data_IF_594576370376
#
_entry.id   IF_594576370376
#
_cell.length_a   1.000
_cell.length_b   1.000
_cell.length_c   1.000
_cell.angle_alpha   90.00
_cell.angle_beta   90.00
_cell.angle_gamma   90.00
#
_symmetry.space_group_name_H-M   'P 1'
#
loop_
_entity.id
_entity.type
_entity.pdbx_description
1 polymer ?
#
# COMPACT_ATOMS: atom_id res chain seq x y z
N UNK A 1 5.58 -11.00 19.20
CA UNK A 1 7.00 -10.69 18.19
C UNK A 1 5.72 -10.31 17.12
N UNK A 2 5.81 -8.61 16.99
CA UNK A 2 5.55 -8.06 15.45
C UNK A 2 6.82 -7.61 14.78
N UNK A 3 7.07 -8.19 14.06
CA UNK A 3 7.95 -8.02 12.91
C UNK A 3 7.62 -6.99 11.76
N UNK A 4 8.02 -6.22 12.49
CA UNK A 4 7.84 -5.26 10.87
C UNK A 4 9.07 -5.42 9.96
N UNK A 5 8.84 -6.35 9.42
CA UNK A 5 9.75 -6.68 8.45
C UNK A 5 10.13 -6.10 7.37
N UNK A 6 10.42 -5.17 7.63
CA UNK A 6 10.81 -3.31 6.61
C UNK A 6 10.21 -3.69 5.57
N UNK A 7 8.27 -3.77 5.90
CA UNK A 7 7.52 -3.75 4.50
C UNK A 7 6.66 -2.20 4.62
N UNK A 8 6.67 -1.86 3.81
CA UNK A 8 5.15 -0.53 3.21
C UNK A 8 4.35 -1.26 2.83
N UNK A 9 3.63 -0.80 4.53
CA UNK A 9 1.64 -0.59 4.37
C UNK A 9 1.04 0.38 4.31
N UNK A 10 0.08 -0.07 3.50
CA UNK A 10 -1.07 0.86 3.45
C UNK A 10 -2.43 0.67 3.71
N UNK A 11 -2.89 0.66 4.63
CA UNK A 11 -4.16 0.71 5.12
C UNK A 11 -5.09 1.33 4.86
N UNK A 12 -6.14 0.55 4.92
CA UNK A 12 -7.45 1.38 4.39
C UNK A 12 -8.98 0.62 5.48
N UNK A 13 -9.91 1.24 5.74
CA UNK A 13 -10.70 1.61 6.35
C UNK A 13 -11.98 0.58 5.89
N UNK A 14 -12.01 0.71 4.40
CA UNK A 14 -12.76 -0.71 3.76
C UNK A 14 -12.26 -1.03 2.59
N UNK A 15 -13.47 -1.92 1.77
CA UNK A 15 -12.95 -2.63 0.37
C UNK A 15 -12.03 -1.39 -0.60
N UNK A 16 -10.68 -0.83 -0.90
CA UNK A 16 -10.72 0.00 -1.49
C UNK A 16 -11.31 0.22 -2.79
N UNK A 17 -11.59 1.33 -3.97
CA UNK A 17 -11.75 1.00 -4.89
C UNK A 17 -11.46 0.20 -6.26
N UNK A 18 -11.62 0.14 -7.06
CA UNK A 18 -11.02 -0.92 -8.24
C UNK A 18 -9.89 -0.32 -9.04
N UNK A 19 -9.91 0.87 -9.20
CA UNK A 19 -8.59 1.52 -9.60
C UNK A 19 -7.77 2.04 -8.78
N UNK A 20 -8.00 1.48 -7.57
CA UNK A 20 -7.03 2.37 -6.25
C UNK A 20 -6.23 0.62 -6.17
N UNK A 21 -6.98 -0.46 -6.38
CA UNK A 21 -5.80 -1.92 -6.33
C UNK A 21 -5.52 -2.22 -7.84
N UNK A 22 -5.82 -1.29 -8.63
CA UNK A 22 -5.13 -1.96 -10.14
C UNK A 22 -4.08 -0.70 -9.54
N UNK A 23 -3.75 0.12 -9.45
CA UNK A 23 -2.23 1.36 -9.01
C UNK A 23 -1.95 0.42 -7.99
N UNK A 24 -2.14 -0.30 -6.55
CA UNK A 24 -1.27 -0.60 -5.69
C UNK A 24 -0.81 -1.71 -6.52
N UNK A 25 -1.85 -2.74 -7.61
CA UNK A 25 -1.03 -3.46 -7.73
C UNK A 25 0.06 -3.07 -8.92
N UNK A 26 0.26 -2.51 -9.47
CA UNK A 26 1.24 -2.03 -10.83
C UNK A 26 2.10 -1.27 -9.85
N UNK A 27 1.95 -0.63 -8.94
CA UNK A 27 2.99 -0.60 -7.81
C UNK A 27 3.88 -1.98 -7.07
N UNK A 28 3.27 -3.10 -6.86
CA UNK A 28 3.55 -4.01 -6.65
C UNK A 28 3.62 -4.50 -4.93
N UNK A 29 2.60 -3.73 -4.86
CA UNK A 29 2.11 -4.62 -3.81
C UNK A 29 1.10 -5.10 -3.83
N UNK A 30 0.94 -5.70 -2.42
CA UNK A 30 0.43 -6.95 -2.37
C UNK A 30 -0.88 -7.12 -1.33
N UNK A 31 -2.26 -7.73 -1.66
CA UNK A 31 -3.23 -7.37 -0.53
C UNK A 31 -2.97 -8.55 0.53
N UNK A 32 -3.05 -8.23 2.24
CA UNK A 32 -3.01 -8.58 2.66
C UNK A 32 -4.39 -8.96 3.38
N UNK A 33 -5.49 -9.85 3.53
CA UNK A 33 -6.27 -10.02 4.21
C UNK A 33 -6.06 -9.77 5.82
N UNK A 34 -5.76 -10.69 6.48
CA UNK A 34 -5.24 -10.06 7.55
C UNK A 34 -5.01 -8.81 8.25
N UNK A 35 -4.52 -8.14 7.51
CA UNK A 35 -4.18 -7.09 7.52
C UNK A 35 -5.15 -5.80 7.67
N UNK A 36 -5.74 -6.36 6.08
CA UNK A 36 -6.71 -5.17 5.65
C UNK A 36 -5.90 -4.53 5.04
N UNK A 37 -4.79 -4.65 4.64
CA UNK A 37 -3.57 -3.55 3.73
C UNK A 37 -2.84 -4.18 2.78
N UNK A 38 -2.65 -3.39 2.03
CA UNK A 38 -1.46 -3.67 1.21
C UNK A 38 -0.43 -3.62 1.34
N UNK A 39 0.70 -4.34 1.08
CA UNK A 39 2.07 -4.70 1.50
C UNK A 39 3.14 -5.15 0.52
N UNK A 40 4.05 -4.80 0.97
CA UNK A 40 5.39 -4.45 -0.15
C UNK A 40 6.69 -4.70 0.60
N UNK A 41 7.78 -5.50 0.77
CA UNK A 41 8.78 -4.92 0.89
C UNK A 41 9.76 -3.96 0.77
N UNK A 42 10.41 -3.52 2.03
CA UNK A 42 10.95 -1.93 1.42
C UNK A 42 11.84 -2.23 0.94
N UNK A 43 11.72 -0.93 -0.09
CA UNK A 43 13.01 -0.83 -1.02
C UNK A 43 13.11 0.47 -1.67
N UNK A 44 13.96 0.96 -1.97
CA UNK A 44 14.46 2.25 -2.51
C UNK A 44 13.33 2.76 -3.89
N UNK A 45 12.95 1.50 -4.64
CA UNK A 45 11.99 1.94 -5.25
C UNK A 45 10.80 1.68 -4.83
N UNK A 46 10.00 0.58 -3.61
CA UNK A 46 8.84 1.13 -3.30
C UNK A 46 8.25 1.96 -2.68
N UNK A 47 9.44 2.48 -1.36
CA UNK A 47 9.48 3.84 -1.18
C UNK A 47 9.55 5.53 -2.36
N UNK A 48 9.45 5.36 -3.42
CA UNK A 48 9.20 6.12 -4.81
C UNK A 48 7.58 6.06 -4.74
N UNK A 49 7.27 4.55 -4.89
CA UNK A 49 6.07 4.21 -5.16
C UNK A 49 5.35 4.77 -4.62
N UNK A 50 5.33 4.41 -2.98
CA UNK A 50 4.61 4.77 -1.97
C UNK A 50 4.20 6.40 -1.93
N UNK A 51 5.41 6.75 -2.25
CA UNK A 51 4.81 8.38 -1.96
C UNK A 51 4.37 9.18 -3.53
N UNK A 52 4.78 8.54 -4.45
CA UNK A 52 3.62 8.65 -5.64
C UNK A 52 2.27 8.41 -5.87
N UNK A 53 1.78 7.34 -4.87
CA UNK A 53 0.42 6.60 -4.34
C UNK A 53 -0.45 7.51 -3.21
N UNK A 54 0.63 8.04 -2.65
CA UNK A 54 0.12 9.26 -1.42
C UNK A 54 -0.06 10.32 -1.85
N UNK A 55 0.34 10.48 -2.99
CA UNK A 55 -0.03 12.27 -3.81
C UNK A 55 -1.35 11.86 -4.38
N UNK A 56 -1.57 10.92 -5.29
CA UNK A 56 -2.60 9.94 -6.26
C UNK A 56 -4.01 9.91 -5.44
N UNK A 57 -3.67 9.10 -4.12
CA UNK A 57 -4.55 8.91 -2.98
C UNK A 57 -4.91 10.53 -2.94
N UNK A 58 -6.56 11.09 -2.97
CA UNK A 58 -7.07 12.41 -2.43
C UNK A 58 -6.55 11.95 -0.55
N UNK A 59 -6.06 13.15 -0.24
CA UNK A 59 -5.68 12.78 1.32
C UNK A 59 -7.04 13.02 1.87
N UNK A 60 -7.71 11.86 2.22
CA UNK A 60 -9.06 11.78 3.45
C UNK A 60 -8.53 13.35 4.18
N UNK A 61 -9.30 14.00 4.37
CA UNK A 61 -8.91 15.29 5.48
C UNK A 61 -9.16 14.63 6.92
#
# INVERSE_FOLDING_TARGET
MFEDDGRIQIHFDGKPAAALRQLCKGAGFVWSPSRCAWVRKVTARAVREARRLAGALPAED
#
